data_IF_863913790594
#
_entry.id   IF_863913790594
#
_cell.length_a   1.000
_cell.length_b   1.000
_cell.length_c   1.000
_cell.angle_alpha   90.00
_cell.angle_beta   90.00
_cell.angle_gamma   90.00
#
_symmetry.space_group_name_H-M   'P 1'
#
loop_
_entity.id
_entity.type
_entity.pdbx_description
1 polymer ?
#
# COMPACT_ATOMS: atom_id res chain seq x y z
N UNK A 1 -28.51 -1.08 20.78
CA UNK A 1 -27.07 -1.26 20.16
C UNK A 1 -26.92 -0.51 18.77
N UNK A 2 -26.49 0.17 18.38
CA UNK A 2 -25.91 0.85 16.87
C UNK A 2 -25.12 -0.28 16.68
N UNK A 3 -24.70 -1.24 15.83
CA UNK A 3 -23.77 -1.77 15.02
C UNK A 3 -23.26 -0.78 14.11
N UNK A 4 -21.80 -0.38 14.86
CA UNK A 4 -20.76 0.19 14.58
C UNK A 4 -20.17 -0.52 13.30
N UNK A 5 -20.71 0.23 11.77
CA UNK A 5 -20.41 0.09 10.77
C UNK A 5 -19.04 0.36 10.50
N UNK A 6 -18.40 -0.51 10.95
CA UNK A 6 -17.09 -0.33 11.18
C UNK A 6 -16.37 -0.02 9.61
N UNK A 7 -15.94 1.18 9.60
CA UNK A 7 -15.22 1.66 8.14
C UNK A 7 -14.15 0.79 7.69
N UNK A 8 -14.92 -0.54 7.80
CA UNK A 8 -13.51 -1.57 7.09
C UNK A 8 -13.13 -1.23 5.64
N UNK A 9 -14.37 -0.82 4.60
CA UNK A 9 -14.31 -0.31 3.64
C UNK A 9 -13.64 0.69 3.33
N UNK A 10 -13.84 1.82 4.28
CA UNK A 10 -13.43 3.34 4.13
C UNK A 10 -12.20 3.16 3.76
N UNK A 11 -11.19 2.52 4.43
CA UNK A 11 -9.89 2.90 4.79
C UNK A 11 -9.59 1.98 3.20
N UNK A 12 -9.75 1.08 2.40
CA UNK A 12 -9.00 0.92 1.19
C UNK A 12 -9.22 1.20 0.41
N UNK A 13 -10.57 2.02 0.04
CA UNK A 13 -11.08 3.38 -1.18
C UNK A 13 -9.83 4.19 -1.13
N UNK A 14 -9.58 5.14 0.31
CA UNK A 14 -9.10 5.98 0.91
C UNK A 14 -7.32 5.54 -0.10
N UNK A 15 -6.53 4.84 0.38
CA UNK A 15 -5.82 4.10 -0.21
C UNK A 15 -5.56 4.23 -1.41
N UNK A 16 -6.67 3.26 -2.33
CA UNK A 16 -6.86 3.53 -3.75
C UNK A 16 -6.56 5.04 -3.97
N UNK A 17 -7.39 5.60 -3.73
CA UNK A 17 -7.17 7.36 -4.28
C UNK A 17 -6.29 7.91 -4.16
N UNK A 18 -5.65 7.53 -2.78
CA UNK A 18 -3.87 8.19 -2.76
C UNK A 18 -3.05 7.68 -3.56
N UNK A 19 -3.18 6.16 -3.65
CA UNK A 19 -2.27 5.59 -5.09
C UNK A 19 -2.24 5.83 -6.19
N UNK A 20 -3.70 5.94 -6.48
CA UNK A 20 -3.95 7.12 -7.89
C UNK A 20 -3.61 8.04 -8.33
N UNK A 21 -3.12 9.29 -7.12
CA UNK A 21 -2.36 10.51 -7.28
C UNK A 21 -0.88 10.72 -7.48
N UNK A 22 -0.21 9.30 -7.06
CA UNK A 22 1.10 9.28 -6.87
C UNK A 22 1.84 9.04 -8.78
N UNK A 23 1.30 8.65 -9.33
CA UNK A 23 1.78 8.70 -10.87
C UNK A 23 2.64 7.24 -11.47
N UNK A 24 2.36 6.58 -10.41
CA UNK A 24 2.67 5.19 -10.53
C UNK A 24 1.85 4.09 -11.31
N UNK A 25 2.70 3.35 -12.25
CA UNK A 25 1.72 2.52 -13.42
C UNK A 25 1.78 0.84 -12.90
N UNK A 26 0.42 0.37 -13.38
CA UNK A 26 -0.38 -0.60 -13.00
C UNK A 26 0.88 -1.76 -12.90
N UNK A 27 1.44 -1.81 -13.70
CA UNK A 27 2.70 -2.70 -13.78
C UNK A 27 4.30 -2.33 -12.92
N UNK A 28 4.12 -1.16 -12.08
CA UNK A 28 5.40 -0.56 -11.31
C UNK A 28 5.80 -1.47 -10.28
N UNK A 29 6.75 -2.19 -9.97
CA UNK A 29 6.56 -2.80 -8.77
C UNK A 29 6.35 -2.60 -7.45
N UNK A 30 6.43 -1.08 -7.22
CA UNK A 30 5.82 -0.20 -6.01
C UNK A 30 4.59 0.33 -6.34
N UNK A 31 3.59 -0.14 -7.26
CA UNK A 31 2.64 -0.28 -7.22
C UNK A 31 1.33 -0.91 -6.76
N UNK A 32 2.29 -2.67 -7.63
CA UNK A 32 1.82 -3.50 -6.83
C UNK A 32 1.95 -4.22 -5.73
N UNK A 33 3.23 -3.53 -5.06
CA UNK A 33 3.78 -3.87 -3.30
C UNK A 33 2.94 -3.23 -2.66
N UNK A 34 2.64 -1.35 -2.42
CA UNK A 34 1.09 -1.24 -2.11
C UNK A 34 -0.35 -1.52 -2.25
N UNK A 35 -0.64 -2.18 -3.17
CA UNK A 35 -1.63 -3.24 -3.74
C UNK A 35 -1.31 -4.61 -2.13
N UNK A 36 -0.51 -5.04 -2.21
CA UNK A 36 0.23 -6.06 -1.10
C UNK A 36 -0.08 -5.73 0.25
N UNK A 37 0.44 -4.68 0.53
CA UNK A 37 0.74 -4.28 1.65
C UNK A 37 -0.56 -3.32 2.42
N UNK A 38 -1.60 -3.06 1.42
CA UNK A 38 -3.21 -2.85 1.61
C UNK A 38 -3.91 -4.07 2.03
N UNK A 39 -3.69 -5.39 1.73
CA UNK A 39 -4.34 -6.60 1.68
C UNK A 39 -3.92 -6.85 3.39
N UNK A 40 -2.35 -7.04 3.64
CA UNK A 40 -1.98 -7.61 4.82
C UNK A 40 -2.91 -6.95 6.09
N UNK A 41 -3.16 -5.44 6.21
CA UNK A 41 -3.16 -5.15 7.74
C UNK A 41 -4.28 -3.49 7.52
N UNK A 42 -5.31 -3.23 8.49
CA UNK A 42 -6.19 -2.11 8.56
C UNK A 42 -5.04 -1.18 8.85
N UNK A 43 -3.70 -1.95 10.08
CA UNK A 43 -2.96 -0.88 10.39
C UNK A 43 -1.92 -0.11 9.47
N UNK A 44 -1.77 -1.03 8.62
CA UNK A 44 -0.52 -0.41 7.27
C UNK A 44 -1.48 0.39 6.21
N UNK A 45 -2.85 0.16 6.08
CA UNK A 45 -3.64 1.44 5.71
C UNK A 45 -3.42 2.57 6.33
N UNK A 46 -3.86 2.71 7.49
CA UNK A 46 -3.62 3.77 8.46
C UNK A 46 -2.47 4.40 8.44
N UNK A 47 -1.18 3.76 8.56
CA UNK A 47 0.16 4.10 7.67
C UNK A 47 0.08 4.54 6.98
N UNK A 48 -0.29 4.04 5.82
CA UNK A 48 -0.10 4.82 4.10
C UNK A 48 -0.93 5.91 4.27
N UNK A 49 -2.05 6.18 4.66
CA UNK A 49 -3.20 7.51 4.57
C UNK A 49 -2.60 8.95 5.42
N UNK A 50 -1.39 8.29 6.55
CA UNK A 50 -0.82 9.23 6.77
C UNK A 50 0.44 10.10 6.18
N UNK A 51 1.40 9.06 5.35
CA UNK A 51 2.53 9.35 4.90
C UNK A 51 2.27 10.86 3.89
N UNK A 52 3.03 11.60 3.69
CA UNK A 52 3.57 12.68 2.14
C UNK A 52 3.17 11.83 1.19
N UNK A 53 3.07 12.33 -0.04
CA UNK A 53 3.75 11.35 -1.26
C UNK A 53 4.80 11.09 -1.40
N UNK A 54 5.37 12.03 -1.13
CA UNK A 54 7.01 12.20 -1.95
C UNK A 54 7.92 10.93 -0.96
N UNK A 55 7.05 10.33 0.30
CA UNK A 55 7.57 9.27 1.06
C UNK A 55 6.86 7.55 1.09
N UNK A 56 5.93 8.02 0.29
CA UNK A 56 5.38 6.92 -0.20
C UNK A 56 6.11 5.88 -0.65
N UNK A 57 7.08 6.16 -1.61
CA UNK A 57 8.13 5.21 -2.66
C UNK A 57 9.03 4.36 -1.49
N UNK A 58 9.09 5.58 -0.71
CA UNK A 58 10.65 5.02 0.07
C UNK A 58 10.00 4.39 1.36
N UNK A 59 9.04 4.61 2.00
CA UNK A 59 7.99 3.25 2.15
C UNK A 59 7.90 2.25 1.77
N UNK A 60 7.44 2.23 0.91
CA UNK A 60 6.97 0.99 0.12
C UNK A 60 8.28 -0.30 -0.33
N UNK A 61 9.44 0.45 -0.43
CA UNK A 61 10.98 -0.16 -0.42
C UNK A 61 10.55 -0.22 0.62
N UNK A 62 11.06 -0.04 1.79
CA UNK A 62 11.08 -0.40 3.48
C UNK A 62 10.46 -1.35 3.71
N UNK A 63 9.10 -1.23 3.33
CA UNK A 63 8.43 -2.04 3.95
C UNK A 63 8.03 -3.45 2.97
N UNK A 64 8.21 -3.34 1.52
CA UNK A 64 8.39 -3.53 0.78
C UNK A 64 9.60 -5.12 1.09
N UNK A 65 10.65 -4.62 1.75
CA UNK A 65 11.58 -5.08 2.14
C UNK A 65 11.56 -6.42 3.36
N UNK A 66 10.65 -6.11 3.98
CA UNK A 66 9.93 -7.59 4.97
C UNK A 66 9.85 -8.64 4.01
N UNK A 67 8.95 -8.15 2.73
CA UNK A 67 9.11 -9.02 1.74
C UNK A 67 10.03 -9.62 1.11
N UNK A 68 11.36 -9.35 1.32
CA UNK A 68 12.39 -8.92 0.92
C UNK A 68 12.92 -10.31 0.20
N UNK A 69 12.48 -11.41 0.36
CA UNK A 69 13.07 -12.43 -0.42
C UNK A 69 11.86 -12.59 -2.25
N UNK A 70 11.02 -12.75 -2.37
CA UNK A 70 10.31 -12.15 -3.68
C UNK A 70 11.18 -11.16 -4.71
N UNK A 71 11.26 -9.78 -3.90
CA UNK A 71 11.64 -8.49 -4.76
C UNK A 71 13.26 -9.13 -5.68
N UNK A 72 13.65 -9.87 -4.93
CA UNK A 72 15.24 -10.55 -5.51
C UNK A 72 14.82 -11.19 -6.94
N UNK A 73 13.74 -12.05 -6.73
CA UNK A 73 13.29 -12.97 -8.16
C UNK A 73 12.82 -12.67 -8.94
N UNK A 74 11.62 -11.82 -8.72
CA UNK A 74 11.14 -11.24 -9.52
C UNK A 74 11.14 -10.27 -10.59
N UNK A 75 12.30 -9.53 -10.13
CA UNK A 75 13.12 -8.77 -11.45
C UNK A 75 14.47 -9.23 -11.66
N UNK A 76 14.30 -10.40 -11.97
CA UNK A 76 15.51 -11.06 -12.77
C UNK A 76 15.17 -12.11 -13.85
N UNK A 77 13.53 -11.92 -14.16
CA UNK A 77 13.22 -12.63 -15.33
C UNK A 77 12.20 -11.47 -16.12
#
# INVERSE_FOLDING_TARGET
MLIEKHNLDNDIDACMEKLGTLGWEEFDAKYQTALLLFGESSDIRKVWLRLQPHTCELWVKNAGAKYGSLWIQTMRL
#
